data_IF_377590820344
#
_entry.id   IF_377590820344
#
_cell.length_a   1.000
_cell.length_b   1.000
_cell.length_c   1.000
_cell.angle_alpha   90.00
_cell.angle_beta   90.00
_cell.angle_gamma   90.00
#
_symmetry.space_group_name_H-M   'P 1'
#
loop_
_entity.id
_entity.type
_entity.pdbx_description
1 polymer ?
#
# COMPACT_ATOMS: atom_id res chain seq x y z
N UNK A 1 41.73 23.45 2.18
CA UNK A 1 41.73 22.83 1.02
C UNK A 1 41.25 21.41 0.81
N UNK A 2 42.14 20.08 1.91
CA UNK A 2 42.06 19.28 1.18
C UNK A 2 40.38 18.58 1.93
N UNK A 3 39.79 19.40 3.42
CA UNK A 3 39.39 18.72 3.92
C UNK A 3 37.71 19.14 3.27
N UNK A 4 37.85 20.75 2.81
CA UNK A 4 37.10 21.15 2.08
C UNK A 4 36.13 20.50 0.54
N UNK A 5 37.33 19.89 -0.25
CA UNK A 5 36.67 19.27 -1.03
C UNK A 5 36.44 17.61 -0.77
N UNK A 6 37.03 16.99 0.59
CA UNK A 6 36.10 16.10 0.86
C UNK A 6 35.10 16.18 1.45
N UNK A 7 33.93 17.37 1.85
CA UNK A 7 33.18 17.50 2.29
C UNK A 7 32.40 17.73 0.77
N UNK A 8 32.98 18.21 0.44
CA UNK A 8 31.92 18.18 -1.35
C UNK A 8 32.28 17.62 -1.85
N UNK A 9 32.98 16.25 -1.78
CA UNK A 9 32.32 15.31 -2.29
C UNK A 9 31.67 14.29 -1.85
N UNK A 10 31.70 14.13 -0.55
CA UNK A 10 30.62 13.58 0.55
C UNK A 10 29.04 13.85 0.36
N UNK A 11 29.25 15.36 0.27
CA UNK A 11 27.57 16.23 -0.03
C UNK A 11 27.44 15.53 -1.35
N UNK A 12 28.04 15.81 -2.32
CA UNK A 12 27.72 14.98 -3.88
C UNK A 12 27.45 13.55 -4.17
N UNK A 13 27.79 12.93 -2.95
CA UNK A 13 27.84 11.50 -3.41
C UNK A 13 26.47 11.28 -2.85
N UNK A 14 26.19 11.73 -1.29
CA UNK A 14 24.92 11.81 -0.42
C UNK A 14 23.93 12.23 -1.79
N UNK A 15 23.19 13.53 -2.03
CA UNK A 15 22.52 13.92 -3.19
C UNK A 15 22.29 12.91 -4.37
N UNK A 16 23.38 12.47 -5.34
CA UNK A 16 23.15 11.24 -6.13
C UNK A 16 22.42 9.65 -5.65
N UNK A 17 22.86 9.50 -3.96
CA UNK A 17 22.35 8.32 -3.53
C UNK A 17 20.82 8.10 -3.35
N UNK A 18 20.64 10.12 -2.62
CA UNK A 18 19.18 10.53 -2.67
C UNK A 18 18.20 10.41 -3.53
N UNK A 19 18.35 10.61 -5.05
CA UNK A 19 18.32 10.72 -6.31
C UNK A 19 18.21 8.99 -6.88
N UNK A 20 19.06 8.45 -6.73
CA UNK A 20 18.91 7.44 -7.14
C UNK A 20 17.82 6.26 -6.31
N UNK A 21 17.97 6.49 -5.16
CA UNK A 21 16.87 5.48 -4.27
C UNK A 21 15.83 6.26 -4.59
N UNK A 22 15.25 7.42 -4.72
CA UNK A 22 13.64 8.07 -5.43
C UNK A 22 13.82 6.99 -6.58
N UNK A 23 14.38 7.50 -7.39
CA UNK A 23 14.36 6.42 -8.76
C UNK A 23 13.96 5.27 -9.19
N UNK A 24 14.76 4.95 -8.21
CA UNK A 24 14.78 2.74 -7.98
C UNK A 24 13.27 2.62 -7.25
N UNK A 25 12.63 3.55 -6.16
CA UNK A 25 11.31 3.36 -5.70
C UNK A 25 10.58 3.39 -6.73
N UNK A 26 10.30 4.52 -7.36
CA UNK A 26 9.13 5.09 -8.24
C UNK A 26 9.09 3.45 -9.14
N UNK A 27 10.26 3.40 -9.90
CA UNK A 27 10.52 1.79 -10.93
C UNK A 27 9.46 0.95 -10.29
N UNK A 28 9.81 0.53 -9.11
CA UNK A 28 9.85 -0.76 -8.29
C UNK A 28 8.46 -0.72 -7.86
N UNK A 29 7.65 0.69 -7.17
CA UNK A 29 6.89 0.41 -6.27
C UNK A 29 5.58 1.23 -6.89
N UNK A 30 5.82 2.12 -7.83
CA UNK A 30 4.73 3.14 -8.49
C UNK A 30 4.28 2.46 -9.76
N UNK A 31 5.93 2.06 -10.47
CA UNK A 31 5.45 1.76 -11.75
C UNK A 31 4.71 0.50 -12.00
N UNK A 32 5.64 -0.73 -11.20
CA UNK A 32 4.62 -1.70 -11.35
C UNK A 32 3.35 -1.87 -10.40
N UNK A 33 2.95 -1.40 -9.88
CA UNK A 33 1.28 -0.36 -9.55
C UNK A 33 0.85 -0.11 -10.74
N UNK A 34 1.30 0.67 -11.69
CA UNK A 34 0.44 1.35 -12.48
C UNK A 34 -0.63 0.30 -13.00
N UNK A 35 -0.72 -1.39 -13.29
CA UNK A 35 -0.74 -2.04 -13.85
C UNK A 35 -2.69 -2.11 -13.32
N UNK A 36 -2.52 -2.11 -11.77
CA UNK A 36 -3.55 -2.11 -10.84
C UNK A 36 -4.64 -0.54 -11.22
N UNK A 37 -3.73 0.59 -11.15
CA UNK A 37 -5.03 1.63 -11.62
C UNK A 37 -5.08 1.59 -12.54
N UNK A 38 -4.52 1.24 -13.65
CA UNK A 38 -4.74 1.34 -15.61
C UNK A 38 -6.11 0.17 -15.38
N UNK A 39 -6.54 -0.77 -14.82
CA UNK A 39 -7.31 -1.44 -14.20
C UNK A 39 -8.37 -0.64 -13.57
N UNK A 40 -8.76 -0.07 -12.99
CA UNK A 40 -9.71 0.88 -12.14
C UNK A 40 -9.70 1.67 -12.93
N UNK A 41 -9.18 2.36 -13.90
CA UNK A 41 -9.62 3.73 -14.76
C UNK A 41 -10.14 2.93 -16.19
N UNK A 42 -9.70 1.51 -16.63
CA UNK A 42 -10.45 1.25 -17.62
C UNK A 42 -11.68 0.33 -17.29
N UNK A 43 -11.89 0.04 -15.73
CA UNK A 43 -13.27 -0.57 -15.83
C UNK A 43 -13.94 0.71 -14.97
N UNK A 44 -13.63 2.17 -15.26
CA UNK A 44 -14.85 3.04 -14.51
C UNK A 44 -15.21 2.88 -13.27
N UNK A 45 -14.02 2.31 -12.25
CA UNK A 45 -14.26 1.81 -11.05
C UNK A 45 -13.98 3.06 -10.02
N UNK A 46 -15.23 3.51 -9.06
CA UNK A 46 -14.84 4.39 -8.08
C UNK A 46 -13.96 3.98 -7.05
N UNK A 47 -12.78 4.97 -7.40
CA UNK A 47 -11.64 5.31 -6.38
C UNK A 47 -11.06 6.26 -6.57
N UNK A 48 -10.51 6.53 -4.67
CA UNK A 48 -9.86 7.59 -4.83
C UNK A 48 -8.38 7.13 -4.51
N UNK A 49 -7.19 7.56 -4.69
CA UNK A 49 -5.96 7.74 -4.63
C UNK A 49 -5.53 8.93 -3.27
N UNK A 50 -5.56 7.71 -1.90
CA UNK A 50 -5.07 8.22 -1.00
C UNK A 50 -3.63 9.39 -1.08
N UNK A 51 -2.57 8.67 -1.40
CA UNK A 51 -1.03 9.17 -1.31
C UNK A 51 -0.70 7.55 -2.33
N UNK A 52 0.32 8.76 -3.24
CA UNK A 52 1.10 7.41 -3.88
C UNK A 52 2.27 7.35 -3.20
N UNK A 53 2.71 8.02 -2.32
CA UNK A 53 3.87 7.44 -1.07
C UNK A 53 4.22 8.63 0.22
N UNK A 54 4.72 7.63 0.89
CA UNK A 54 4.97 9.17 2.45
C UNK A 54 6.75 9.45 2.16
N UNK A 55 6.94 10.42 2.10
CA UNK A 55 7.82 11.50 1.88
C UNK A 55 8.40 11.68 3.28
N UNK A 56 10.29 11.80 3.29
CA UNK A 56 10.00 13.16 4.13
C UNK A 56 10.26 14.51 3.16
N UNK A 57 10.62 15.63 3.68
CA UNK A 57 10.48 16.53 2.96
C UNK A 57 12.23 16.91 2.56
N UNK A 58 12.86 16.56 2.77
CA UNK A 58 14.72 16.13 2.49
C UNK A 58 14.16 15.51 1.21
N UNK A 59 13.62 14.98 0.96
CA UNK A 59 13.42 13.85 -0.24
C UNK A 59 12.78 14.64 -1.62
N UNK A 60 11.75 15.00 -0.65
CA UNK A 60 10.59 15.88 -1.28
C UNK A 60 10.94 16.13 -3.37
N UNK A 61 12.27 17.25 -2.82
CA UNK A 61 12.73 18.13 -4.19
C UNK A 61 13.15 16.60 -5.30
N UNK A 62 13.33 15.71 -5.14
CA UNK A 62 13.69 15.29 -6.24
C UNK A 62 12.77 13.70 -6.48
N UNK A 63 11.69 13.66 -5.43
CA UNK A 63 10.42 13.37 -5.68
C UNK A 63 9.46 14.08 -7.35
N UNK A 64 9.66 15.26 -6.67
CA UNK A 64 8.97 16.61 -7.96
C UNK A 64 9.33 16.16 -8.86
N UNK A 65 10.98 16.23 -8.88
CA UNK A 65 11.53 16.25 -10.38
C UNK A 65 11.59 14.97 -11.07
N UNK A 66 11.43 13.78 -10.54
CA UNK A 66 11.29 12.56 -10.88
C UNK A 66 10.10 12.44 -11.48
N UNK A 67 8.85 12.89 -10.84
CA UNK A 67 7.36 12.31 -11.01
C UNK A 67 7.40 13.21 -12.80
N UNK A 68 7.49 14.41 -12.59
CA UNK A 68 7.83 15.24 -13.94
C UNK A 68 8.32 14.83 -14.96
N UNK A 69 9.35 13.60 -14.56
CA UNK A 69 10.18 13.24 -16.13
C UNK A 69 9.09 11.82 -16.59
N UNK A 70 8.39 11.49 -15.63
CA UNK A 70 7.68 10.30 -16.35
C UNK A 70 5.56 10.41 -17.10
N UNK A 71 5.53 9.85 -17.85
CA UNK A 71 4.56 9.96 -18.57
C UNK A 71 3.14 9.57 -17.73
N UNK A 72 3.08 10.06 -17.19
CA UNK A 72 2.05 10.18 -15.37
C UNK A 72 0.80 11.01 -15.61
N UNK A 73 0.56 11.50 -16.87
CA UNK A 73 -0.04 12.72 -16.70
C UNK A 73 -1.51 12.15 -17.22
N UNK A 74 -1.84 10.76 -17.61
CA UNK A 74 -3.12 10.08 -18.02
C UNK A 74 -3.74 9.34 -16.71
N UNK A 75 -3.08 9.41 -15.28
CA UNK A 75 -3.07 8.99 -14.24
C UNK A 75 -3.21 10.31 -13.09
N UNK A 76 -3.31 11.54 -13.48
CA UNK A 76 -3.68 13.09 -12.74
C UNK A 76 -2.02 12.30 -11.56
N UNK A 77 -1.62 12.20 -11.50
CA UNK A 77 -0.72 12.00 -10.70
C UNK A 77 0.45 13.12 -9.95
N UNK A 78 0.29 13.55 -9.48
CA UNK A 78 0.61 15.24 -8.69
C UNK A 78 1.79 14.91 -7.65
N UNK A 79 2.39 16.36 -6.85
CA UNK A 79 2.70 16.72 -5.82
C UNK A 79 1.87 16.47 -4.45
N UNK A 80 0.52 16.91 -4.39
CA UNK A 80 -0.08 16.50 -3.55
C UNK A 80 -0.27 15.36 -3.03
N UNK A 81 -0.34 14.69 -3.98
CA UNK A 81 -0.22 12.93 -3.69
C UNK A 81 0.98 12.15 -2.58
N UNK A 82 2.18 13.09 -2.44
CA UNK A 82 3.06 12.90 -1.87
C UNK A 82 2.74 13.39 -0.18
N UNK A 83 2.11 12.75 0.32
CA UNK A 83 2.18 12.66 1.99
C UNK A 83 3.60 12.90 2.79
N UNK A 84 3.40 14.39 3.10
CA UNK A 84 4.65 14.34 4.09
C UNK A 84 3.84 14.60 5.40
N UNK A 85 4.19 13.28 6.23
CA UNK A 85 3.52 13.21 7.61
C UNK A 85 4.83 12.97 8.14
N UNK A 86 4.90 12.76 9.26
CA UNK A 86 5.40 12.26 10.69
C UNK A 86 4.19 11.43 10.81
N UNK A 87 3.40 11.03 10.94
CA UNK A 87 2.11 10.40 11.04
C UNK A 87 1.85 9.20 10.47
N UNK A 88 1.74 7.75 11.43
CA UNK A 88 1.51 6.45 11.16
C UNK A 88 1.17 6.35 9.90
N UNK A 89 1.59 6.07 8.95
CA UNK A 89 1.43 5.83 7.57
C UNK A 89 0.22 4.42 7.77
N UNK A 90 -1.07 4.37 7.10
CA UNK A 90 -2.04 3.42 6.74
C UNK A 90 -1.19 1.76 7.07
N UNK A 91 0.21 1.40 6.68
CA UNK A 91 1.01 0.70 7.15
C UNK A 91 1.46 0.57 7.83
N UNK A 92 2.35 1.00 8.83
CA UNK A 92 2.37 1.43 10.15
C UNK A 92 1.49 1.53 11.05
N UNK A 93 0.27 2.11 11.08
CA UNK A 93 -1.05 1.75 11.96
C UNK A 93 -1.67 -0.01 11.58
N UNK A 94 -1.50 -0.81 10.49
CA UNK A 94 -2.06 -1.69 10.43
C UNK A 94 -0.80 -2.72 11.33
N UNK A 95 0.43 -2.52 10.80
CA UNK A 95 1.43 -3.10 11.83
C UNK A 95 1.56 -3.32 13.10
N UNK A 96 0.82 -2.35 13.80
CA UNK A 96 0.74 -1.66 15.41
C UNK A 96 -0.74 -2.37 15.40
N UNK A 97 -1.77 -2.41 15.01
CA UNK A 97 -3.20 -3.39 14.87
C UNK A 97 -3.40 -4.70 14.88
N UNK A 98 -2.35 -4.89 13.20
CA UNK A 98 -2.21 -6.20 13.79
C UNK A 98 -0.78 -6.82 13.15
N UNK A 99 -0.36 -7.24 14.26
CA UNK A 99 1.25 -7.90 14.46
C UNK A 99 1.90 -8.58 13.45
N UNK A 100 2.71 -8.18 12.84
CA UNK A 100 3.22 -9.65 11.65
C UNK A 100 3.89 -10.81 12.89
N UNK A 101 3.20 -11.60 12.04
CA UNK A 101 3.80 -13.07 12.63
C UNK A 101 5.03 -13.75 12.34
N UNK A 102 5.61 -13.21 11.19
CA UNK A 102 6.85 -13.97 10.01
C UNK A 102 7.80 -12.66 9.81
N UNK A 103 9.03 -13.37 10.17
CA UNK A 103 10.32 -12.32 10.24
C UNK A 103 10.61 -12.16 8.89
N UNK A 104 10.13 -12.53 7.28
CA UNK A 104 10.69 -12.32 6.39
C UNK A 104 9.65 -12.30 5.64
N UNK A 105 8.19 -11.68 5.98
CA UNK A 105 7.40 -11.06 4.80
C UNK A 105 5.99 -11.21 6.18
N UNK A 106 5.04 -9.63 5.38
CA UNK A 106 4.00 -9.54 6.32
C UNK A 106 3.21 -10.53 6.10
N UNK A 107 2.79 -11.33 7.39
CA UNK A 107 1.02 -12.02 7.98
C UNK A 107 0.88 -11.42 9.00
N UNK A 108 -0.35 -11.35 8.66
CA UNK A 108 -0.69 -10.38 9.95
C UNK A 108 -0.98 -11.49 11.32
N UNK A 109 -1.11 -11.32 12.49
CA UNK A 109 -1.63 -12.18 13.65
C UNK A 109 -3.11 -12.30 13.30
N UNK A 110 -3.77 -12.95 12.67
CA UNK A 110 -5.12 -12.80 11.89
C UNK A 110 -5.47 -14.26 12.06
N UNK A 111 -6.76 -14.41 12.16
CA UNK A 111 -7.59 -16.03 12.24
C UNK A 111 -7.34 -16.32 10.12
N UNK A 112 -6.63 -17.41 10.10
CA UNK A 112 -7.11 -17.97 8.54
C UNK A 112 -8.71 -17.94 8.19
N UNK A 113 -8.89 -17.21 7.55
CA UNK A 113 -10.31 -17.21 6.65
C UNK A 113 -10.56 -19.01 5.64
N UNK A 114 -9.84 -19.36 4.93
CA UNK A 114 -9.37 -19.88 4.04
C UNK A 114 -8.28 -20.28 3.47
N UNK A 115 -7.41 -21.31 3.42
CA UNK A 115 -6.29 -22.10 3.02
C UNK A 115 -6.59 -22.68 1.56
N UNK A 116 -7.82 -22.95 1.05
CA UNK A 116 -8.10 -23.58 0.14
C UNK A 116 -8.21 -22.59 -1.40
N UNK A 117 -7.53 -23.01 -2.16
CA UNK A 117 -7.65 -21.60 -3.96
C UNK A 117 -8.92 -21.86 -4.37
N UNK A 118 -9.48 -20.84 -3.92
CA UNK A 118 -10.74 -20.00 -4.72
C UNK A 118 -10.64 -18.96 -5.18
N UNK A 119 -11.37 -18.33 -6.13
CA UNK A 119 -12.00 -16.76 -6.52
C UNK A 119 -11.95 -15.81 -5.59
N UNK A 120 -10.59 -15.07 -5.83
CA UNK A 120 -10.81 -13.67 -4.99
C UNK A 120 -12.10 -12.77 -4.54
N UNK A 121 -12.73 -12.77 -5.69
CA UNK A 121 -14.09 -12.47 -4.99
C UNK A 121 -15.11 -13.33 -4.49
N UNK A 122 -14.45 -14.76 -4.23
CA UNK A 122 -15.88 -15.45 -3.35
C UNK A 122 -14.84 -15.42 -1.71
N UNK A 123 -13.58 -15.93 -2.09
CA UNK A 123 -13.09 -15.52 -0.67
C UNK A 123 -13.51 -14.17 -0.25
N UNK A 124 -13.73 -13.16 -0.59
CA UNK A 124 -13.36 -11.65 -0.24
C UNK A 124 -14.56 -11.25 0.57
N UNK A 125 -16.12 -12.15 -0.12
CA UNK A 125 -17.04 -12.03 -0.24
C UNK A 125 -17.39 -13.18 1.10
N UNK A 126 -16.93 -13.81 1.09
CA UNK A 126 -16.80 -14.91 2.71
C UNK A 126 -16.25 -14.19 3.86
N UNK A 127 -15.52 -13.07 3.24
CA UNK A 127 -14.72 -12.52 4.54
C UNK A 127 -15.42 -11.38 5.07
N UNK A 128 -16.55 -10.54 4.42
CA UNK A 128 -16.98 -9.29 4.36
C UNK A 128 -18.31 -10.21 5.28
N UNK A 129 -18.69 -11.52 4.68
CA UNK A 129 -20.27 -11.72 5.46
C UNK A 129 -19.61 -12.31 6.56
N UNK A 130 -18.87 -12.88 6.74
CA UNK A 130 -17.92 -13.75 8.56
C UNK A 130 -17.83 -12.40 9.23
N UNK A 131 -17.55 -11.26 8.91
CA UNK A 131 -16.92 -9.79 9.63
C UNK A 131 -18.70 -9.35 9.91
N UNK A 132 -19.45 -9.19 9.20
CA UNK A 132 -20.44 -8.69 8.95
C UNK A 132 -20.58 -7.45 8.25
N UNK A 133 -19.68 -7.32 7.82
CA UNK A 133 -19.38 -5.48 7.02
C UNK A 133 -20.12 -4.67 6.34
N UNK A 134 -20.90 -3.43 6.76
CA UNK A 134 -21.39 -2.89 5.20
C UNK A 134 -20.75 -2.67 4.47
N UNK A 135 -21.74 -2.29 3.44
CA UNK A 135 -20.91 -1.82 2.16
C UNK A 135 -20.57 -0.12 3.07
N UNK A 136 -19.68 -0.07 2.46
CA UNK A 136 -18.34 1.05 2.60
C UNK A 136 -17.42 1.42 1.67
N UNK A 137 -17.05 2.53 2.04
CA UNK A 137 -15.34 3.00 1.39
C UNK A 137 -14.63 2.15 2.28
N UNK A 138 -13.63 1.28 1.54
CA UNK A 138 -12.35 0.76 2.29
C UNK A 138 -11.21 0.85 1.62
N UNK A 139 -9.92 0.91 2.73
CA UNK A 139 -8.53 1.09 2.62
C UNK A 139 -8.34 -0.51 1.77
N UNK A 140 -7.68 -0.09 0.29
CA UNK A 140 -6.92 -1.21 -0.28
C UNK A 140 -5.03 -0.71 -0.76
N UNK A 141 -4.61 -1.39 -0.32
CA UNK A 141 -2.77 -1.02 -0.32
C UNK A 141 -2.60 -2.91 -0.42
N UNK A 142 -1.04 -2.99 -1.25
CA UNK A 142 -0.24 -4.17 -1.33
C UNK A 142 1.05 -4.08 -0.16
N UNK A 143 1.29 -4.92 0.45
CA UNK A 143 2.54 -4.45 1.32
C UNK A 143 3.84 -4.37 0.65
N UNK A 144 3.98 -5.12 -0.80
CA UNK A 144 4.89 -4.56 -1.63
C UNK A 144 5.16 -3.20 -2.12
N UNK A 145 3.86 -2.34 -2.77
CA UNK A 145 3.41 -1.39 -2.94
C UNK A 145 3.44 0.12 -2.01
N UNK A 146 3.92 0.98 -2.80
CA UNK A 146 3.52 2.46 -1.67
C UNK A 146 1.64 3.21 -2.09
N UNK A 147 1.18 3.18 -3.16
CA UNK A 147 0.18 3.48 -3.10
C UNK A 147 -0.94 3.28 -1.97
N UNK A 148 -2.47 4.05 -1.45
CA UNK A 148 -3.41 3.80 -1.15
C UNK A 148 -4.14 4.30 -1.66
N UNK A 149 -5.00 3.22 -1.67
CA UNK A 149 -6.34 3.75 -2.44
C UNK A 149 -7.46 3.49 -1.50
N UNK A 150 -8.90 4.30 -1.59
CA UNK A 150 -9.72 3.90 -1.43
C UNK A 150 -10.62 3.97 -2.39
N UNK A 151 -11.68 2.38 -2.14
CA UNK A 151 -12.91 2.02 -3.17
C UNK A 151 -13.70 1.32 -2.43
N UNK A 152 -14.46 1.20 -2.70
CA UNK A 152 -16.28 0.93 -2.58
C UNK A 152 -16.01 -0.42 -2.34
N UNK A 153 -16.66 -1.20 -0.97
CA UNK A 153 -16.06 -2.60 -0.80
C UNK A 153 -17.12 -3.35 -1.99
N UNK A 154 -18.51 -3.01 -2.29
CA UNK A 154 -19.39 -3.65 -3.35
C UNK A 154 -18.44 -3.73 -4.72
N UNK A 155 -17.78 -2.56 -5.17
CA UNK A 155 -16.80 -2.62 -6.45
C UNK A 155 -15.42 -3.46 -6.24
N UNK A 156 -15.44 -3.97 -5.10
CA UNK A 156 -13.69 -4.31 -4.72
C UNK A 156 -14.09 -5.74 -4.75
N UNK A 157 -15.35 -5.98 -4.43
CA UNK A 157 -16.05 -7.55 -4.30
C UNK A 157 -15.62 -8.18 -5.70
N UNK A 158 -16.54 -7.20 -6.71
CA UNK A 158 -16.84 -7.73 -8.06
C UNK A 158 -15.79 -7.27 -9.18
N UNK A 159 -14.43 -6.60 -8.56
CA UNK A 159 -13.32 -7.04 -9.35
C UNK A 159 -11.98 -7.59 -8.52
N UNK A 160 -12.54 -8.45 -7.74
CA UNK A 160 -11.53 -8.90 -6.63
C UNK A 160 -10.73 -9.62 -7.82
N UNK A 161 -11.22 -10.20 -8.48
CA UNK A 161 -9.84 -11.45 -9.33
C UNK A 161 -9.08 -11.22 -9.86
N UNK A 162 -9.53 -9.36 -10.23
CA UNK A 162 -8.61 -8.59 -10.90
C UNK A 162 -7.54 -8.21 -10.13
N UNK A 163 -8.04 -7.53 -9.12
CA UNK A 163 -7.51 -6.55 -8.19
C UNK A 163 -6.48 -7.16 -7.36
N UNK A 164 -6.65 -8.48 -6.66
CA UNK A 164 -6.18 -9.57 -5.27
C UNK A 164 -5.84 -10.80 -6.56
N UNK A 165 -4.46 -10.51 -6.89
CA UNK A 165 -3.63 -12.23 -7.30
C UNK A 165 -2.22 -11.99 -6.88
N UNK A 166 -2.13 -13.11 -7.05
CA UNK A 166 -0.54 -13.24 -6.46
C UNK A 166 0.91 -12.82 -7.08
N UNK A 167 0.54 -12.17 -8.09
CA UNK A 167 1.38 -11.14 -8.74
C UNK A 167 1.33 -9.84 -7.91
N UNK A 168 0.72 -9.23 -7.06
CA UNK A 168 0.44 -8.14 -6.38
C UNK A 168 0.96 -8.69 -5.51
N UNK A 169 0.66 -9.60 -4.58
CA UNK A 169 0.86 -10.40 -3.40
C UNK A 169 0.45 -9.56 -2.09
N UNK A 170 0.60 -9.98 -0.69
CA UNK A 170 0.21 -9.59 0.35
C UNK A 170 -0.72 -7.81 0.14
N UNK A 171 -2.14 -8.90 -0.08
CA UNK A 171 -3.07 -7.32 -0.26
C UNK A 171 -3.54 -7.36 0.66
N UNK A 172 -3.70 -5.95 1.53
CA UNK A 172 -4.49 -5.90 2.54
C UNK A 172 -5.61 -4.82 2.22
N UNK A 173 -7.06 -5.24 3.17
CA UNK A 173 -7.90 -4.57 3.03
C UNK A 173 -8.78 -4.37 4.24
N UNK A 174 -8.76 -2.98 4.43
CA UNK A 174 -9.14 -2.70 5.81
C UNK A 174 -10.37 -1.66 6.21
N UNK A 175 -10.79 -0.96 7.47
CA UNK A 175 -11.35 -0.12 7.71
C UNK A 175 -10.06 1.44 7.85
N UNK A 176 -10.56 2.24 7.70
CA UNK A 176 -9.87 3.84 7.68
C UNK A 176 -9.46 3.63 9.13
N UNK A 177 -10.71 3.17 10.31
CA UNK A 177 -10.23 3.57 11.60
C UNK A 177 -8.90 2.22 11.75
N UNK A 178 -9.10 0.95 11.76
CA UNK A 178 -8.24 -0.33 12.11
C UNK A 178 -9.32 -1.15 12.46
N UNK A 179 -10.37 -0.66 12.43
CA UNK A 179 -11.46 -1.87 13.40
C UNK A 179 -11.60 -3.16 12.58
N UNK A 180 -10.92 -3.79 11.69
CA UNK A 180 -10.94 -4.90 11.16
C UNK A 180 -10.22 -4.61 9.86
N UNK A 181 -9.41 -6.34 9.71
CA UNK A 181 -9.07 -6.13 8.46
C UNK A 181 -9.18 -7.81 7.64
N UNK A 182 -8.81 -7.65 6.31
CA UNK A 182 -8.96 -8.58 5.25
C UNK A 182 -7.62 -8.75 4.41
N UNK A 183 -7.01 -10.10 4.43
CA UNK A 183 -5.53 -10.09 4.26
C UNK A 183 -5.32 -11.06 3.26
N UNK A 184 -4.70 -10.84 1.85
CA UNK A 184 -4.51 -12.14 1.35
C UNK A 184 -3.12 -12.35 1.11
N UNK A 185 -2.46 -13.39 1.39
CA UNK A 185 -1.03 -13.19 1.27
C UNK A 185 -0.39 -13.70 0.15
N UNK A 186 0.93 -14.23 0.01
CA UNK A 186 1.55 -14.69 -1.59
C UNK A 186 1.09 -16.45 -1.74
N UNK A 187 0.86 -16.70 -0.53
CA UNK A 187 0.70 -18.01 -0.59
C UNK A 187 -0.87 -18.30 -0.96
N UNK A 188 -1.50 -17.89 -1.19
CA UNK A 188 -3.00 -17.85 -1.65
C UNK A 188 -3.91 -18.56 -0.45
N UNK A 189 -3.50 -17.88 0.57
CA UNK A 189 -3.87 -17.86 2.12
C UNK A 189 -4.85 -16.54 2.61
N UNK A 190 -6.04 -16.65 2.41
CA UNK A 190 -6.93 -15.49 3.31
C UNK A 190 -6.73 -15.37 4.58
N UNK A 191 -6.80 -14.32 5.50
CA UNK A 191 -6.92 -13.98 6.85
C UNK A 191 -7.80 -12.75 7.12
N UNK A 192 -9.16 -12.81 8.11
CA UNK A 192 -9.38 -12.04 8.34
C UNK A 192 -9.84 -11.68 9.79
N UNK A 193 -10.23 -10.59 10.21
CA UNK A 193 -10.76 -10.41 11.86
C UNK A 193 -10.21 -8.95 12.02
N UNK A 194 -10.83 -9.26 13.50
CA UNK A 194 -10.61 -7.68 14.25
C UNK A 194 -9.52 -7.20 15.19
N UNK A 195 -8.50 -6.22 14.99
CA UNK A 195 -7.58 -6.51 16.00
C UNK A 195 -7.34 -7.15 17.84
N UNK A 196 -6.04 -8.04 17.70
CA UNK A 196 -6.51 -7.99 19.04
C UNK A 196 -6.79 -7.37 20.03
N UNK A 197 -7.57 -7.69 20.92
CA UNK A 197 -8.17 -6.46 21.88
C UNK A 197 -6.58 -6.31 22.86
N UNK A 198 -6.36 -4.93 22.60
CA UNK A 198 -5.55 -4.33 22.96
C UNK A 198 -5.62 -4.41 24.37
N UNK A 199 -4.81 -5.05 25.23
CA UNK A 199 -4.81 -5.08 26.70
C UNK A 199 -4.27 -3.45 26.95
N UNK A 200 -5.54 -2.99 27.41
CA UNK A 200 -5.29 -1.51 28.02
C UNK A 200 -3.71 -1.73 28.85
N UNK A 201 -2.86 -1.63 28.52
CA UNK A 201 -1.55 -0.74 28.70
C UNK A 201 -2.01 0.72 29.72
N UNK A 202 -2.04 0.60 31.03
CA UNK A 202 -2.25 2.34 31.97
C UNK A 202 -1.52 2.73 31.55
#
# INVERSE_FOLDING_TARGET
MQKDQQQELLQRKAVMQDKLAVKNFITTQILDWLPVYDYLLAHHIRHTLRYLTCTNQQLQPYWEASLAQLPLEPYGFNTSQLYNGEVYTILEKTDRLFPNTYPLRYVPDLPVLTDELIPPAVALAQAVDHLQLPDGEVYLFYQRFSPLLTIQLSDLIRHADELINSWYADTSICAADGSWMIFYSIEDIWYSGYPAATDKHP
#
